data_IF_746903877736
#
_entry.id   IF_746903877736
#
_cell.length_a   1.000
_cell.length_b   1.000
_cell.length_c   1.000
_cell.angle_alpha   90.00
_cell.angle_beta   90.00
_cell.angle_gamma   90.00
#
_symmetry.space_group_name_H-M   'P 1'
#
loop_
_entity.id
_entity.type
_entity.pdbx_description
1 polymer ?
#
# COMPACT_ATOMS: atom_id res chain seq x y z
N UNK A 1 10.91 14.68 31.45
CA UNK A 1 10.18 13.93 31.15
C UNK A 1 10.40 14.44 29.30
N UNK A 2 11.02 13.46 28.81
CA UNK A 2 11.27 14.09 27.13
C UNK A 2 10.35 12.84 26.52
N UNK A 3 10.05 13.56 25.65
CA UNK A 3 8.80 12.67 24.38
C UNK A 3 9.78 12.19 23.45
N UNK A 4 9.44 10.79 23.37
CA UNK A 4 10.39 10.12 22.49
C UNK A 4 10.58 10.86 20.70
N UNK A 5 11.29 10.38 20.24
CA UNK A 5 11.91 10.71 18.88
C UNK A 5 11.53 9.65 17.94
N UNK A 6 10.78 9.53 16.85
CA UNK A 6 10.72 8.88 15.97
C UNK A 6 10.80 9.48 14.78
N UNK A 7 12.25 8.41 14.28
CA UNK A 7 13.35 8.69 13.22
C UNK A 7 12.27 7.67 11.94
N UNK A 8 11.99 9.06 10.65
CA UNK A 8 11.34 8.61 9.55
C UNK A 8 12.32 8.44 8.51
N UNK A 9 12.27 7.24 7.97
CA UNK A 9 13.10 7.65 6.36
C UNK A 9 12.29 7.67 5.68
N UNK A 10 12.31 8.70 4.41
CA UNK A 10 11.29 8.77 3.60
C UNK A 10 10.12 9.80 3.95
N UNK A 11 10.67 11.21 2.73
CA UNK A 11 9.97 12.30 2.85
C UNK A 11 8.83 12.56 2.50
N UNK A 12 7.84 11.44 2.25
CA UNK A 12 6.75 11.32 1.32
C UNK A 12 5.56 11.53 1.94
N UNK A 13 4.41 11.38 1.34
CA UNK A 13 2.80 11.79 1.95
C UNK A 13 2.96 10.89 3.45
N UNK A 14 2.95 9.28 3.27
CA UNK A 14 2.95 8.85 4.12
C UNK A 14 3.82 9.35 5.58
N UNK A 15 4.87 9.56 5.64
CA UNK A 15 5.67 10.55 6.71
C UNK A 15 5.34 11.44 7.05
N UNK A 16 4.52 12.31 6.20
CA UNK A 16 3.84 13.64 6.45
C UNK A 16 2.31 13.56 7.24
N UNK A 17 1.62 12.21 7.13
CA UNK A 17 0.99 11.80 7.98
C UNK A 17 0.65 11.09 8.89
N UNK A 18 1.61 10.06 9.06
CA UNK A 18 2.22 9.86 9.97
C UNK A 18 2.81 11.01 11.16
N UNK A 19 3.50 11.66 10.65
CA UNK A 19 3.70 13.25 11.91
C UNK A 19 2.39 13.86 12.53
N UNK A 20 1.39 14.14 11.64
CA UNK A 20 0.58 14.70 11.49
C UNK A 20 -0.23 13.82 13.42
N UNK A 21 -0.36 12.41 12.46
CA UNK A 21 -1.15 11.77 13.52
C UNK A 21 -0.01 11.70 14.76
N UNK A 22 1.11 11.88 15.03
CA UNK A 22 2.42 12.01 16.24
C UNK A 22 1.81 13.36 17.12
N UNK A 23 1.29 14.16 16.56
CA UNK A 23 1.50 15.69 17.25
C UNK A 23 0.26 15.28 18.62
N UNK A 24 -0.53 15.04 18.54
CA UNK A 24 -1.55 15.44 19.24
C UNK A 24 -1.21 14.09 20.99
N UNK A 25 -0.41 13.04 20.58
CA UNK A 25 0.55 12.49 21.46
C UNK A 25 2.01 13.44 22.10
N UNK A 26 2.42 14.44 21.06
CA UNK A 26 3.48 14.99 21.68
C UNK A 26 4.45 14.60 21.00
N UNK A 27 4.43 13.25 20.39
CA UNK A 27 5.56 12.53 19.38
C UNK A 27 6.82 13.78 18.75
N UNK A 28 7.80 13.64 19.47
CA UNK A 28 8.99 14.20 17.96
C UNK A 28 9.72 13.16 16.50
N UNK A 29 9.00 14.25 15.79
CA UNK A 29 9.69 13.41 14.25
C UNK A 29 11.20 13.90 14.12
N UNK A 30 11.70 13.32 13.83
CA UNK A 30 13.26 13.67 12.71
C UNK A 30 13.06 12.95 11.63
N UNK A 31 13.29 13.44 10.30
CA UNK A 31 13.08 13.26 9.01
C UNK A 31 14.09 12.76 7.99
N UNK A 32 14.35 11.45 7.85
CA UNK A 32 15.28 11.75 6.51
C UNK A 32 14.76 11.83 5.24
N UNK A 33 15.27 12.42 4.81
CA UNK A 33 14.22 13.38 3.47
C UNK A 33 15.64 13.59 1.73
N UNK A 34 15.07 13.17 0.95
CA UNK A 34 16.07 13.35 -0.50
C UNK A 34 15.98 14.59 -0.80
N UNK A 35 14.90 15.73 -0.74
CA UNK A 35 14.84 17.36 -0.56
C UNK A 35 14.19 17.47 0.35
N UNK A 36 14.09 18.95 0.97
CA UNK A 36 14.11 19.59 1.78
C UNK A 36 12.68 19.86 1.22
N UNK A 37 11.91 20.23 -0.50
CA UNK A 37 11.46 20.28 -0.87
C UNK A 37 10.17 18.63 -0.71
N UNK A 38 10.60 17.50 -0.19
CA UNK A 38 9.41 16.38 -0.26
C UNK A 38 8.44 17.14 1.16
N UNK A 39 7.36 16.04 0.78
CA UNK A 39 6.09 16.40 1.45
C UNK A 39 5.98 16.91 3.00
N UNK A 40 6.46 15.79 3.82
CA UNK A 40 7.06 15.99 5.01
C UNK A 40 8.38 16.80 5.92
N UNK A 41 8.61 16.64 4.30
CA UNK A 41 9.83 17.82 4.96
C UNK A 41 9.71 19.36 5.03
N UNK A 42 8.02 19.69 4.58
CA UNK A 42 7.74 21.25 4.60
C UNK A 42 7.06 21.28 5.86
N UNK A 43 6.93 19.99 6.88
CA UNK A 43 5.65 20.04 7.86
C UNK A 43 6.91 20.05 9.30
N UNK A 44 7.87 18.77 8.73
CA UNK A 44 8.49 18.34 10.01
C UNK A 44 10.04 19.34 10.61
N UNK A 45 9.62 19.94 11.93
CA UNK A 45 10.35 20.76 12.47
C UNK A 45 12.29 20.26 12.18
N UNK A 46 12.46 19.11 12.02
CA UNK A 46 13.89 18.57 12.69
C UNK A 46 13.98 17.30 11.16
N UNK A 47 14.74 18.16 9.97
CA UNK A 47 14.42 17.76 8.80
C UNK A 47 16.15 17.58 8.49
N UNK A 48 16.72 15.97 8.11
CA UNK A 48 17.88 15.68 7.79
C UNK A 48 17.71 15.30 6.48
N UNK A 49 18.77 16.03 5.50
CA UNK A 49 18.48 15.75 3.79
C UNK A 49 19.88 14.80 3.65
N UNK A 50 19.82 14.06 3.16
CA UNK A 50 20.74 12.78 2.81
C UNK A 50 20.24 11.65 2.38
N UNK A 51 20.99 10.43 1.56
CA UNK A 51 20.54 9.25 1.11
C UNK A 51 20.65 7.78 2.21
N UNK A 52 19.74 7.22 2.58
CA UNK A 52 19.21 6.66 2.99
C UNK A 52 19.98 5.21 2.46
N UNK A 53 20.80 5.13 1.36
CA UNK A 53 21.43 4.10 0.74
C UNK A 53 22.82 4.46 1.33
N UNK A 54 23.30 5.63 1.83
CA UNK A 54 24.60 5.84 2.32
C UNK A 54 24.33 5.33 4.21
N UNK A 55 25.58 4.33 4.09
CA UNK A 55 24.87 4.11 6.02
C UNK A 55 25.63 4.76 6.91
N UNK A 56 26.36 5.12 6.54
CA UNK A 56 26.89 6.29 7.29
C UNK A 56 26.22 7.75 7.63
N UNK A 57 25.41 7.95 6.74
CA UNK A 57 24.41 9.15 6.74
C UNK A 57 23.51 8.50 7.32
N UNK A 58 22.57 7.05 7.10
CA UNK A 58 21.79 6.85 7.53
C UNK A 58 22.02 6.26 9.57
N UNK A 59 23.19 5.49 9.58
CA UNK A 59 23.30 5.69 11.49
C UNK A 59 23.99 6.99 12.00
N UNK A 60 23.64 8.25 11.29
CA UNK A 60 24.35 9.94 11.68
C UNK A 60 22.56 9.90 11.87
N UNK A 61 21.76 9.91 11.26
CA UNK A 61 20.17 10.40 11.25
C UNK A 61 19.86 9.27 12.45
N UNK A 62 20.14 8.16 12.58
CA UNK A 62 19.55 7.42 13.42
C UNK A 62 19.87 7.93 15.06
N UNK A 63 21.30 8.53 15.17
CA UNK A 63 21.51 8.96 16.76
C UNK A 63 20.02 9.71 16.95
N UNK A 64 19.62 9.40 18.34
CA UNK A 64 19.03 10.44 19.17
C UNK A 64 17.72 9.96 18.78
N UNK A 65 17.26 8.96 17.91
CA UNK A 65 16.30 8.66 17.85
C UNK A 65 15.55 7.23 18.76
N UNK A 66 14.36 7.10 19.04
CA UNK A 66 13.84 5.95 20.12
C UNK A 66 13.65 4.67 19.24
N UNK A 67 12.61 5.13 17.81
CA UNK A 67 12.75 3.77 16.78
C UNK A 67 12.90 5.10 15.89
N UNK A 68 13.30 3.71 14.28
CA UNK A 68 13.39 3.92 13.04
C UNK A 68 11.72 3.26 12.33
N UNK A 69 11.61 3.95 11.48
CA UNK A 69 9.75 3.59 10.69
C UNK A 69 10.17 4.12 9.70
N UNK A 70 9.42 4.04 8.59
CA UNK A 70 9.75 4.51 6.86
C UNK A 70 7.99 5.21 6.55
N UNK A 71 8.72 5.98 5.36
CA UNK A 71 7.99 6.40 4.26
C UNK A 71 7.70 4.92 3.12
N UNK A 72 8.80 4.06 2.82
CA UNK A 72 8.91 3.29 2.06
C UNK A 72 9.77 2.04 2.16
N UNK A 73 9.60 1.14 1.70
CA UNK A 73 10.12 0.03 1.50
C UNK A 73 11.62 0.10 0.81
N UNK A 74 12.39 1.18 0.69
CA UNK A 74 13.31 0.62 -0.63
C UNK A 74 14.99 1.09 0.73
N UNK A 75 15.18 0.54 1.63
CA UNK A 75 16.18 0.92 2.71
C UNK A 75 16.64 -0.55 2.66
N UNK A 76 18.41 -0.52 2.48
CA UNK A 76 18.79 -1.74 2.16
C UNK A 76 18.91 -2.61 3.06
N UNK A 77 18.36 -3.50 2.99
CA UNK A 77 18.49 -4.93 4.85
C UNK A 77 19.49 -4.60 5.62
N UNK A 78 20.20 -4.67 4.43
CA UNK A 78 21.74 -4.98 5.75
C UNK A 78 22.11 -3.66 6.21
N UNK A 79 21.77 -2.69 5.96
CA UNK A 79 21.43 -1.25 6.66
C UNK A 79 21.09 -1.34 7.89
N UNK A 80 19.53 -1.76 7.72
CA UNK A 80 18.75 -1.99 8.95
C UNK A 80 19.33 -2.84 9.76
N UNK A 81 20.05 -3.79 9.35
CA UNK A 81 20.64 -4.59 10.78
C UNK A 81 21.65 -4.20 11.37
N UNK A 82 22.48 -3.35 10.33
CA UNK A 82 23.13 -2.63 11.00
C UNK A 82 22.88 -1.25 12.27
N UNK A 83 21.49 -1.01 12.16
CA UNK A 83 20.82 0.06 12.75
C UNK A 83 20.88 -0.85 14.33
N UNK A 84 20.12 -2.05 14.20
CA UNK A 84 19.64 -2.87 15.09
C UNK A 84 20.71 -3.48 16.27
N UNK A 85 21.96 -4.12 15.07
CA UNK A 85 23.19 -4.02 15.64
C UNK A 85 24.07 -3.10 16.42
N UNK A 86 23.54 -1.53 16.28
CA UNK A 86 24.24 -0.44 16.91
C UNK A 86 23.38 -0.47 18.03
N UNK A 87 21.96 -1.09 18.36
CA UNK A 87 21.19 -0.92 19.43
C UNK A 87 20.00 0.05 18.99
N UNK A 88 19.93 0.54 17.64
CA UNK A 88 18.68 1.34 17.40
C UNK A 88 17.21 0.40 16.91
N UNK A 89 16.09 0.27 17.76
CA UNK A 89 15.10 -0.46 17.56
C UNK A 89 14.59 0.24 16.00
N UNK A 90 14.31 -1.05 15.03
CA UNK A 90 13.63 -0.81 13.82
C UNK A 90 12.73 -1.41 13.48
N UNK A 91 11.21 -0.40 13.26
CA UNK A 91 10.30 -1.22 13.10
C UNK A 91 9.36 -0.45 11.67
N UNK A 92 9.08 -1.53 11.23
CA UNK A 92 8.74 -3.26 11.00
C UNK A 92 11.02 -3.48 10.77
N UNK A 93 11.16 -4.73 11.19
CA UNK A 93 12.22 -4.73 11.49
C UNK A 93 12.66 -5.26 9.93
N UNK A 94 14.02 -5.63 10.18
CA UNK A 94 14.79 -6.05 8.58
C UNK A 94 14.47 -7.68 8.08
N UNK A 95 14.12 -8.42 8.98
CA UNK A 95 13.44 -9.90 8.63
C UNK A 95 11.99 -9.65 8.13
N UNK A 96 10.91 -8.77 8.80
CA UNK A 96 10.15 -8.37 8.00
C UNK A 96 9.95 -7.60 6.68
N UNK A 97 10.64 -6.93 6.88
CA UNK A 97 10.29 -5.70 5.71
C UNK A 97 11.09 -6.06 4.22
N UNK A 98 12.06 -7.28 4.40
CA UNK A 98 11.98 -7.96 2.96
C UNK A 98 11.52 -8.20 2.42
N UNK A 99 10.12 -8.99 3.01
CA UNK A 99 9.42 -9.13 2.56
C UNK A 99 8.21 -8.64 1.82
N UNK A 100 8.49 -7.51 2.09
CA UNK A 100 7.41 -6.23 1.07
C UNK A 100 8.68 -5.48 -0.26
N UNK A 101 10.30 -5.74 0.49
CA UNK A 101 10.92 -5.79 -0.76
C UNK A 101 11.43 -6.37 -2.06
N UNK A 102 11.51 -7.77 -2.12
CA UNK A 102 11.04 -8.99 -2.03
C UNK A 102 10.05 -9.82 -2.45
N UNK A 103 9.55 -10.08 -4.24
CA UNK A 103 8.59 -10.87 -4.09
C UNK A 103 8.55 -12.11 -4.02
N UNK A 104 9.93 -12.71 -4.53
CA UNK A 104 9.84 -13.84 -4.25
C UNK A 104 10.45 -14.47 -2.94
N UNK A 105 11.07 -13.89 -1.93
CA UNK A 105 11.14 -13.99 -0.51
C UNK A 105 9.79 -14.45 -0.23
N UNK A 106 8.64 -13.34 -0.23
CA UNK A 106 7.20 -13.22 0.00
C UNK A 106 6.43 -14.15 -0.49
N UNK A 107 6.68 -14.57 -1.48
CA UNK A 107 5.94 -15.99 -2.14
C UNK A 107 6.38 -17.07 -1.80
N UNK A 108 7.61 -17.63 -0.86
CA UNK A 108 8.09 -18.66 -0.25
C UNK A 108 7.47 -18.71 0.96
N UNK A 109 7.45 -17.35 1.41
CA UNK A 109 7.70 -17.59 3.04
C UNK A 109 5.78 -17.73 2.88
N UNK A 110 5.01 -17.01 2.29
CA UNK A 110 3.40 -17.15 2.39
C UNK A 110 3.20 -18.93 2.10
N UNK A 111 3.86 -19.26 1.12
CA UNK A 111 3.23 -20.88 0.72
C UNK A 111 4.04 -21.73 2.03
N UNK A 112 4.97 -21.16 2.60
CA UNK A 112 5.12 -22.24 3.97
C UNK A 112 4.27 -21.82 4.74
N UNK A 113 3.54 -20.71 5.43
CA UNK A 113 2.70 -20.25 6.03
C UNK A 113 1.24 -20.90 5.79
N UNK A 114 1.10 -21.67 4.61
CA UNK A 114 0.20 -21.92 3.87
C UNK A 114 -0.72 -20.77 3.23
N UNK A 115 -0.75 -19.71 3.30
CA UNK A 115 -1.48 -18.68 2.55
C UNK A 115 -1.59 -18.74 1.51
N UNK A 116 -2.86 -18.68 0.45
CA UNK A 116 -3.21 -18.94 -0.51
C UNK A 116 -2.83 -17.82 -1.23
N UNK A 117 -2.02 -17.41 -2.60
CA UNK A 117 -1.39 -16.93 -3.64
C UNK A 117 -1.71 -17.42 -5.11
N UNK A 118 -1.42 -16.41 -6.06
CA UNK A 118 -2.20 -17.00 -7.40
C UNK A 118 -0.46 -17.85 -7.45
N UNK A 119 -0.88 -19.20 -8.69
CA UNK A 119 0.65 -19.87 -8.80
C UNK A 119 1.47 -18.93 -9.45
N UNK A 120 2.81 -19.65 -9.18
CA UNK A 120 3.64 -18.28 -9.54
C UNK A 120 5.73 -19.20 -9.45
N UNK A 121 6.33 -18.82 -10.10
CA UNK A 121 7.77 -18.81 -10.19
C UNK A 121 8.55 -18.27 -9.97
N UNK A 122 9.82 -17.89 -10.18
CA UNK A 122 10.67 -17.60 -10.33
C UNK A 122 11.15 -17.91 -11.62
N UNK A 123 11.49 -17.07 -12.44
CA UNK A 123 11.66 -17.18 -14.10
C UNK A 123 13.31 -16.59 -13.95
N UNK A 124 13.90 -16.83 -15.34
CA UNK A 124 15.38 -16.40 -15.84
C UNK A 124 15.61 -16.25 -17.09
N UNK A 125 14.29 -16.39 -17.69
CA UNK A 125 14.59 -16.30 -19.25
C UNK A 125 12.84 -16.52 -20.19
N UNK A 126 12.74 -16.16 -20.93
CA UNK A 126 11.51 -16.56 -21.66
C UNK A 126 11.12 -18.49 -22.05
N UNK A 127 12.30 -18.76 -21.88
CA UNK A 127 11.63 -20.25 -22.30
C UNK A 127 11.20 -20.78 -20.59
N UNK A 128 11.69 -20.57 -19.57
CA UNK A 128 10.94 -20.88 -18.64
C UNK A 128 9.50 -20.31 -18.16
N UNK A 129 9.49 -19.06 -18.85
CA UNK A 129 7.85 -18.63 -18.52
C UNK A 129 6.56 -19.03 -19.78
N UNK A 130 7.61 -19.85 -21.16
CA UNK A 130 6.95 -20.63 -21.43
C UNK A 130 6.23 -22.30 -20.35
N UNK A 131 7.44 -22.51 -20.26
CA UNK A 131 7.38 -23.76 -19.31
C UNK A 131 6.39 -23.50 -18.03
N UNK A 132 6.43 -22.48 -17.75
CA UNK A 132 5.32 -22.23 -16.28
C UNK A 132 3.87 -21.99 -16.91
N UNK A 133 3.88 -21.60 -18.56
CA UNK A 133 2.45 -21.25 -18.89
C UNK A 133 2.12 -22.75 -19.40
N UNK A 134 2.69 -23.60 -19.69
CA UNK A 134 2.38 -25.08 -19.85
C UNK A 134 2.18 -25.90 -18.46
N UNK A 135 2.62 -25.72 -17.29
CA UNK A 135 1.87 -26.16 -16.30
C UNK A 135 0.54 -25.45 -16.42
N UNK A 136 0.55 -24.38 -15.86
CA UNK A 136 -1.06 -23.53 -15.85
C UNK A 136 -2.32 -24.13 -16.76
N UNK A 137 -1.57 -24.33 -17.66
CA UNK A 137 -2.31 -25.08 -18.59
C UNK A 137 -3.01 -26.87 -18.49
N UNK A 138 -1.78 -27.56 -18.24
CA UNK A 138 -1.81 -28.55 -17.12
C UNK A 138 -2.66 -28.63 -16.21
N UNK A 139 -2.85 -27.98 -15.15
CA UNK A 139 -3.25 -27.59 -14.33
C UNK A 139 -5.26 -27.40 -14.05
N UNK A 140 -5.65 -27.49 -15.32
CA UNK A 140 -6.81 -27.15 -15.82
C UNK A 140 -7.81 -25.84 -15.05
N UNK A 141 -6.69 -25.17 -15.54
CA UNK A 141 -7.10 -23.67 -15.66
C UNK A 141 -7.79 -22.90 -16.08
N UNK A 142 -9.34 -23.03 -16.08
CA UNK A 142 -10.25 -22.44 -17.39
C UNK A 142 -9.87 -20.98 -17.14
N UNK A 143 -9.10 -20.07 -18.11
CA UNK A 143 -9.61 -18.61 -17.55
C UNK A 143 -10.60 -18.29 -18.61
N UNK A 144 -11.43 -17.52 -17.89
CA UNK A 144 -12.71 -17.31 -18.48
C UNK A 144 -12.70 -15.94 -19.76
N UNK A 145 -13.42 -16.65 -20.89
CA UNK A 145 -13.43 -15.51 -21.42
C UNK A 145 -13.83 -14.41 -21.53
N UNK A 146 -12.92 -12.93 -20.93
CA UNK A 146 -13.57 -11.82 -20.67
C UNK A 146 -14.50 -10.80 -21.94
N UNK A 147 -15.67 -10.30 -21.58
CA UNK A 147 -15.45 -9.92 -23.05
C UNK A 147 -15.15 -8.92 -23.20
N UNK A 148 -14.34 -8.60 -24.70
CA UNK A 148 -13.22 -7.79 -24.97
C UNK A 148 -12.06 -8.26 -25.67
N UNK A 149 -12.15 -9.16 -26.33
CA UNK A 149 -10.70 -10.00 -27.32
C UNK A 149 -11.23 -11.31 -27.64
N UNK A 150 -11.69 -11.56 -29.23
CA UNK A 150 -11.90 -12.88 -29.60
C UNK A 150 -10.58 -14.08 -29.82
N UNK A 151 -9.58 -13.99 -28.92
CA UNK A 151 -8.50 -15.11 -29.07
C UNK A 151 -8.34 -16.07 -28.45
N UNK A 152 -9.03 -17.16 -29.07
CA UNK A 152 -8.69 -18.70 -28.62
C UNK A 152 -7.22 -18.79 -27.48
N UNK A 153 -7.50 -18.82 -26.56
CA UNK A 153 -6.03 -18.68 -25.32
C UNK A 153 -5.91 -20.17 -25.84
N UNK A 154 -4.17 -19.89 -26.24
CA UNK A 154 -3.65 -21.66 -25.95
C UNK A 154 -2.49 -21.35 -24.86
N UNK A 155 -2.12 -22.50 -24.59
CA UNK A 155 -0.83 -22.35 -23.83
C UNK A 155 -0.31 -21.88 -22.97
N UNK A 156 -1.76 -21.96 -21.94
CA UNK A 156 -1.42 -21.05 -20.56
C UNK A 156 -1.10 -19.98 -20.55
N UNK A 157 -1.20 -19.14 -21.45
CA UNK A 157 -1.19 -17.73 -21.39
C UNK A 157 -2.15 -16.71 -21.06
N UNK A 158 -2.76 -15.76 -20.71
CA UNK A 158 -1.68 -14.93 -20.48
C UNK A 158 -1.01 -15.54 -19.09
N UNK A 159 0.45 -15.02 -18.47
CA UNK A 159 1.00 -14.72 -17.49
C UNK A 159 0.98 -13.41 -17.16
N UNK A 160 1.31 -13.44 -16.04
CA UNK A 160 1.66 -11.87 -15.13
C UNK A 160 3.36 -12.19 -15.11
N UNK A 161 3.57 -10.73 -15.62
CA UNK A 161 5.53 -10.98 -15.35
C UNK A 161 5.82 -9.93 -14.12
N UNK A 162 6.39 -9.97 -13.23
CA UNK A 162 6.78 -8.76 -11.95
C UNK A 162 7.53 -8.91 -11.88
N UNK A 163 8.99 -7.51 -11.59
CA UNK A 163 9.85 -7.41 -11.11
C UNK A 163 10.12 -8.20 -9.82
N UNK A 164 10.99 -8.89 -9.43
CA UNK A 164 10.92 -9.02 -7.69
C UNK A 164 11.27 -8.10 -7.04
N UNK A 165 12.15 -7.71 -7.43
CA UNK A 165 12.34 -6.18 -6.71
C UNK A 165 12.17 -5.22 -7.36
N UNK A 166 11.94 -3.68 -6.51
CA UNK A 166 11.14 -2.41 -6.87
C UNK A 166 9.52 -3.16 -7.79
N UNK A 167 9.62 -1.72 -8.86
CA UNK A 167 7.64 -1.97 -8.97
C UNK A 167 7.10 -1.11 -7.75
N UNK A 168 6.08 -0.39 -8.07
CA UNK A 168 5.13 0.07 -7.65
C UNK A 168 4.26 0.95 -8.68
N UNK A 169 2.89 0.79 -8.59
CA UNK A 169 1.78 1.60 -8.82
C UNK A 169 1.57 1.21 -10.68
N UNK A 170 1.33 -0.26 -10.67
CA UNK A 170 1.91 -0.72 -12.02
C UNK A 170 3.22 -0.93 -12.80
N UNK A 171 4.00 -0.22 -12.29
CA UNK A 171 5.54 -0.12 -12.83
C UNK A 171 6.28 -1.63 -12.27
N UNK A 172 6.89 -2.21 -13.44
CA UNK A 172 7.18 -3.63 -12.95
C UNK A 172 6.45 -4.75 -13.33
N UNK A 173 5.25 -4.56 -13.70
CA UNK A 173 4.55 -5.52 -14.18
C UNK A 173 4.19 -5.56 -15.77
N UNK A 174 4.05 -6.79 -16.46
CA UNK A 174 3.59 -7.19 -17.27
C UNK A 174 2.52 -8.08 -17.90
N UNK A 175 1.64 -7.96 -18.24
CA UNK A 175 0.16 -8.93 -18.54
C UNK A 175 1.24 -9.26 -20.37
N UNK A 176 1.90 -10.48 -20.44
CA UNK A 176 2.40 -11.18 -21.71
C UNK A 176 0.76 -12.13 -22.53
N UNK A 177 1.23 -12.20 -23.21
CA UNK A 177 -0.07 -13.22 -24.02
C UNK A 177 0.44 -13.90 -25.24
N UNK A 178 2.01 -14.15 -24.65
CA UNK A 178 2.78 -14.78 -25.28
C UNK A 178 4.64 -15.12 -25.28
N UNK A 179 5.40 -15.96 -25.73
CA UNK A 179 6.68 -16.02 -24.92
C UNK A 179 7.52 -14.88 -26.21
N UNK A 180 6.85 -14.49 -26.91
CA UNK A 180 7.38 -13.69 -27.31
C UNK A 180 7.81 -11.90 -27.04
N UNK A 181 6.58 -11.66 -26.04
CA UNK A 181 6.10 -10.42 -25.39
C UNK A 181 6.96 -10.61 -24.28
N UNK A 182 7.22 -11.57 -23.24
CA UNK A 182 8.03 -12.44 -22.30
C UNK A 182 9.60 -11.68 -22.37
N UNK A 183 9.83 -11.10 -23.58
CA UNK A 183 11.62 -11.00 -23.82
C UNK A 183 11.54 -9.65 -22.93
N UNK A 184 10.52 -8.47 -22.99
CA UNK A 184 11.10 -6.67 -22.97
C UNK A 184 11.67 -6.89 -20.98
N UNK A 185 10.42 -7.64 -20.06
CA UNK A 185 11.23 -8.29 -18.59
C UNK A 185 12.55 -8.11 -18.59
N UNK A 186 13.24 -8.86 -19.18
CA UNK A 186 14.63 -9.83 -19.06
C UNK A 186 14.95 -8.81 -19.49
N UNK A 187 15.36 -7.60 -19.91
CA UNK A 187 15.80 -6.67 -20.81
C UNK A 187 16.76 -6.20 -19.35
N UNK A 188 16.18 -5.91 -18.56
CA UNK A 188 16.86 -5.70 -17.65
C UNK A 188 18.35 -6.25 -16.64
N UNK A 189 17.85 -7.71 -17.15
CA UNK A 189 18.88 -8.62 -16.45
C UNK A 189 18.77 -8.69 -14.97
N UNK A 190 17.45 -8.73 -14.47
CA UNK A 190 16.89 -8.88 -13.05
C UNK A 190 16.33 -10.11 -13.10
N UNK A 191 15.65 -10.63 -12.09
CA UNK A 191 14.47 -11.96 -11.40
C UNK A 191 13.73 -11.73 -11.80
N UNK A 192 12.82 -12.23 -12.74
CA UNK A 192 11.42 -12.04 -12.69
C UNK A 192 10.31 -12.68 -12.40
N UNK A 193 9.41 -12.56 -11.51
CA UNK A 193 8.51 -13.67 -10.66
C UNK A 193 7.51 -13.43 -11.63
N UNK A 194 7.35 -14.75 -12.43
CA UNK A 194 5.77 -15.40 -12.82
C UNK A 194 4.91 -15.33 -12.25
N UNK A 195 3.35 -14.90 -12.56
CA UNK A 195 2.23 -15.44 -11.80
C UNK A 195 1.27 -16.07 -12.98
N UNK A 196 0.36 -16.63 -12.65
CA UNK A 196 -1.10 -16.95 -13.11
C UNK A 196 -1.40 -15.66 -13.24
N UNK A 197 -2.41 -14.95 -14.62
CA UNK A 197 -3.28 -14.27 -14.54
C UNK A 197 -4.95 -14.40 -13.51
N UNK A 198 -4.66 -14.08 -12.68
CA UNK A 198 -6.29 -14.17 -11.82
C UNK A 198 -7.57 -13.72 -12.60
N UNK A 199 -8.38 -14.50 -12.43
CA UNK A 199 -9.97 -13.84 -12.74
C UNK A 199 -10.71 -13.51 -11.71
N UNK A 200 -10.33 -12.45 -11.52
CA UNK A 200 -10.77 -11.70 -9.85
C UNK A 200 -11.89 -10.66 -10.06
N UNK A 201 -13.10 -10.52 -9.44
CA UNK A 201 -13.95 -9.91 -9.29
C UNK A 201 -13.46 -8.56 -8.65
N UNK A 202 -12.99 -8.54 -8.04
CA UNK A 202 -12.45 -7.19 -7.41
C UNK A 202 -11.30 -7.35 -7.00
N UNK A 203 -10.57 -6.27 -6.24
CA UNK A 203 -9.40 -5.92 -5.39
C UNK A 203 -10.08 -5.58 -4.07
N UNK A 204 -9.16 -6.39 -3.29
CA UNK A 204 -9.80 -6.17 -1.46
C UNK A 204 -8.50 -5.61 -0.98
N UNK A 205 -8.03 -4.90 0.31
CA UNK A 205 -7.15 -4.68 1.05
C UNK A 205 -7.57 -4.92 2.50
N UNK A 206 -7.08 -6.04 3.23
CA UNK A 206 -7.31 -6.11 4.65
C UNK A 206 -5.68 -5.19 5.34
N UNK A 207 -6.46 -4.28 6.38
CA UNK A 207 -5.19 -3.65 6.64
C UNK A 207 -4.96 -3.62 8.19
N UNK A 208 -3.87 -3.90 8.50
CA UNK A 208 -3.94 -4.90 10.11
C UNK A 208 -2.76 -3.78 10.65
N UNK A 209 -2.83 -3.79 12.36
CA UNK A 209 -1.61 -3.29 13.11
C UNK A 209 -1.06 -3.96 13.81
N UNK A 210 0.01 -4.51 14.53
CA UNK A 210 0.82 -5.03 15.28
C UNK A 210 1.84 -4.16 16.17
N UNK A 211 1.85 -4.46 17.52
CA UNK A 211 2.52 -4.11 18.46
C UNK A 211 3.81 -5.08 18.58
N UNK A 212 5.18 -4.67 19.28
CA UNK A 212 6.24 -5.44 18.94
C UNK A 212 5.54 -6.69 20.35
N UNK A 213 4.51 -6.49 21.13
CA UNK A 213 4.38 -7.85 22.21
C UNK A 213 3.13 -8.78 21.87
N UNK A 214 3.00 -8.03 20.41
CA UNK A 214 2.18 -9.12 19.66
C UNK A 214 0.14 -8.78 19.46
N UNK A 215 -0.35 -7.54 20.47
CA UNK A 215 -1.47 -6.48 20.62
C UNK A 215 -1.73 -6.50 19.06
N UNK A 216 -2.52 -7.09 18.72
CA UNK A 216 -3.25 -6.84 17.07
C UNK A 216 -4.31 -6.25 16.77
N UNK A 217 -4.34 -5.32 15.74
CA UNK A 217 -6.26 -4.86 15.46
C UNK A 217 -6.02 -5.11 14.08
N UNK A 218 -7.44 -5.37 13.30
CA UNK A 218 -7.79 -5.41 12.38
C UNK A 218 -8.88 -3.64 11.85
N UNK A 219 -8.48 -3.43 10.42
CA UNK A 219 -9.41 -2.53 10.50
C UNK A 219 -10.45 -3.14 9.34
N UNK A 220 -11.79 -3.05 8.98
CA UNK A 220 -12.68 -3.49 8.06
C UNK A 220 -11.95 -4.19 6.39
N UNK A 221 -12.04 -5.14 6.22
CA UNK A 221 -11.82 -5.49 4.79
C UNK A 221 -12.26 -4.27 3.83
N UNK A 222 -11.66 -3.56 2.85
CA UNK A 222 -11.90 -2.47 2.15
C UNK A 222 -11.82 -3.37 0.42
N UNK A 223 -12.67 -2.38 -0.34
CA UNK A 223 -12.65 -2.42 -1.76
C UNK A 223 -11.62 -1.78 -2.28
N UNK A 224 -10.73 -1.96 -3.18
CA UNK A 224 -9.68 -0.88 -3.56
C UNK A 224 -9.98 -1.29 -5.29
N UNK A 225 -10.44 0.35 -5.49
CA UNK A 225 -10.75 0.46 -7.26
C UNK A 225 -9.69 1.02 -7.90
N UNK A 226 -8.93 0.22 -9.10
CA UNK A 226 -7.80 0.34 -9.62
C UNK A 226 -8.31 1.29 -11.05
N UNK A 227 -7.34 2.21 -11.20
CA UNK A 227 -7.75 2.84 -12.33
C UNK A 227 -6.23 3.01 -13.59
N UNK A 228 -6.16 2.44 -14.40
CA UNK A 228 -4.75 1.71 -15.26
C UNK A 228 -3.51 1.43 -14.23
N UNK A 229 -3.67 0.53 -13.22
CA UNK A 229 -3.22 0.01 -12.11
C UNK A 229 -2.68 1.20 -10.88
N UNK A 230 -3.13 2.06 -10.86
CA UNK A 230 -3.33 2.95 -9.75
C UNK A 230 -4.32 3.47 -9.22
N UNK A 231 -4.52 2.31 -7.52
CA UNK A 231 -5.50 3.25 -7.03
C UNK A 231 -6.35 4.28 -7.14
N UNK A 232 -7.50 4.10 -7.51
CA UNK A 232 -8.12 5.73 -7.47
C UNK A 232 -9.08 5.37 -6.31
N UNK A 233 -9.98 4.79 -6.14
CA UNK A 233 -11.24 4.83 -4.88
C UNK A 233 -10.58 3.59 -3.89
N UNK A 234 -10.97 3.99 -2.62
CA UNK A 234 -11.45 3.18 -1.41
C UNK A 234 -12.62 3.13 -0.97
N UNK A 235 -13.43 2.14 -0.73
CA UNK A 235 -14.77 1.67 0.05
C UNK A 235 -14.39 0.91 1.09
N UNK A 236 -14.97 1.18 2.28
CA UNK A 236 -14.94 0.74 3.41
C UNK A 236 -16.26 1.14 4.12
N UNK A 237 -16.65 -0.50 4.72
CA UNK A 237 -16.02 -1.77 4.52
C UNK A 237 -16.35 -1.77 2.79
N UNK A 238 -15.61 -2.92 2.79
CA UNK A 238 -15.63 -4.03 1.04
C UNK A 238 -17.28 -4.02 0.79
N UNK A 239 -17.95 -3.50 -0.06
CA UNK A 239 -19.57 -3.38 -0.41
C UNK A 239 -19.95 -4.90 -0.80
N UNK A 240 -20.92 -5.09 -0.30
CA UNK A 240 -21.65 -6.68 -0.54
C UNK A 240 -20.26 -7.61 -0.41
N UNK A 241 -19.24 -7.70 0.45
CA UNK A 241 -18.40 -8.54 0.81
C UNK A 241 -19.19 -9.54 2.18
N UNK A 242 -19.19 -11.09 1.51
CA UNK A 242 -19.68 -11.93 2.71
C UNK A 242 -19.05 -11.78 3.79
N UNK A 243 -19.47 -11.70 5.15
CA UNK A 243 -19.33 -11.91 6.78
C UNK A 243 -17.84 -12.68 6.79
N UNK A 244 -18.31 -13.89 6.75
CA UNK A 244 -17.21 -15.18 6.71
C UNK A 244 -15.74 -14.87 5.96
N UNK A 245 -16.35 -14.05 4.65
CA UNK A 245 -14.84 -13.98 3.63
C UNK A 245 -14.05 -12.68 4.01
N UNK A 246 -15.14 -11.44 4.63
CA UNK A 246 -14.19 -10.42 5.32
C UNK A 246 -13.38 -10.90 6.76
N UNK A 247 -13.64 -11.65 7.84
CA UNK A 247 -13.41 -12.62 8.42
C UNK A 247 -12.03 -13.35 8.09
N UNK A 248 -12.15 -13.91 7.39
CA UNK A 248 -11.19 -15.07 6.50
C UNK A 248 -9.81 -13.97 6.62
N UNK A 249 -10.41 -13.30 5.19
CA UNK A 249 -9.39 -11.99 4.68
C UNK A 249 -8.36 -11.49 6.13
N UNK A 250 -9.28 -11.00 7.04
CA UNK A 250 -8.62 -9.76 8.15
C UNK A 250 -7.80 -11.10 8.83
N UNK A 251 -8.45 -12.42 9.46
CA UNK A 251 -7.37 -13.18 10.59
C UNK A 251 -5.96 -13.80 9.11
N UNK A 252 -6.50 -13.43 7.90
CA UNK A 252 -5.13 -14.26 7.22
C UNK A 252 -4.15 -12.59 7.16
N UNK A 253 -4.43 -11.83 6.84
CA UNK A 253 -3.72 -10.81 7.50
C UNK A 253 -3.15 -10.37 8.60
N UNK A 254 -3.46 -10.62 9.93
CA UNK A 254 -3.13 -10.92 11.03
C UNK A 254 -1.85 -12.25 11.20
N UNK A 255 -2.93 -13.51 10.99
CA UNK A 255 -1.43 -14.48 10.14
C UNK A 255 -0.47 -13.78 10.09
N UNK A 256 -0.33 -13.29 8.55
CA UNK A 256 0.78 -12.40 8.07
C UNK A 256 1.87 -12.05 8.62
N UNK A 257 0.72 -11.02 9.45
CA UNK A 257 1.52 -10.40 10.58
C UNK A 257 2.31 -10.72 11.74
N UNK A 258 1.83 -11.76 11.89
CA UNK A 258 2.40 -12.47 13.40
C UNK A 258 3.71 -13.38 13.11
N UNK A 259 3.34 -14.01 11.43
CA UNK A 259 4.23 -15.13 10.99
C UNK A 259 5.76 -14.07 10.42
N UNK A 260 5.32 -12.79 10.08
CA UNK A 260 6.88 -12.64 9.69
C UNK A 260 7.26 -11.22 10.95
N UNK A 261 6.93 -11.46 12.20
CA UNK A 261 7.31 -10.30 13.07
C UNK A 261 7.06 -9.18 12.58
N UNK A 262 5.84 -8.87 12.17
CA UNK A 262 5.80 -6.98 11.81
C UNK A 262 5.20 -6.70 12.73
N UNK A 263 6.06 -5.44 12.86
CA UNK A 263 5.46 -4.21 14.06
C UNK A 263 5.38 -2.93 13.47
N UNK A 264 4.12 -2.61 13.45
CA UNK A 264 3.62 -1.27 12.81
C UNK A 264 2.32 -1.79 11.95
N UNK A 265 2.08 -1.20 10.90
CA UNK A 265 1.36 -1.18 9.45
C UNK A 265 1.56 -2.09 8.83
N UNK A 266 0.92 -3.35 8.31
CA UNK A 266 0.90 -4.17 7.35
C UNK A 266 -0.44 -3.96 6.73
N UNK A 267 -0.54 -3.98 5.32
CA UNK A 267 -1.52 -3.95 4.37
C UNK A 267 -1.28 -4.91 3.46
N UNK A 268 -2.37 -6.35 3.22
CA UNK A 268 -2.14 -7.22 2.37
C UNK A 268 -3.47 -6.79 1.51
N UNK A 269 -2.77 -6.90 0.46
CA UNK A 269 -3.70 -7.00 -0.73
C UNK A 269 -4.17 -7.71 -1.27
N UNK A 270 -5.44 -8.15 -1.73
CA UNK A 270 -5.73 -9.56 -2.09
C UNK A 270 -6.92 -9.09 -3.26
N UNK A 271 -6.70 -10.13 -4.23
CA UNK A 271 -7.98 -10.65 -5.26
C UNK A 271 -8.68 -11.36 -4.98
N UNK A 272 -9.59 -10.75 -4.93
CA UNK A 272 -11.14 -11.89 -4.55
C UNK A 272 -11.46 -12.63 -6.03
N UNK A 273 -11.61 -13.81 -6.10
CA UNK A 273 -11.84 -14.46 -7.20
C UNK A 273 -13.27 -15.26 -7.69
N UNK A 274 -13.60 -15.43 -8.54
CA UNK A 274 -15.11 -15.85 -9.05
C UNK A 274 -15.65 -16.85 -8.32
N UNK A 275 -14.94 -18.09 -8.10
CA UNK A 275 -15.33 -18.83 -7.04
C UNK A 275 -15.26 -18.30 -5.65
N UNK A 276 -14.79 -17.73 -5.13
CA UNK A 276 -15.43 -16.87 -3.67
C UNK A 276 -13.78 -16.93 -3.05
N UNK A 277 -12.61 -17.48 -3.60
CA UNK A 277 -11.33 -17.53 -3.06
C UNK A 277 -10.88 -15.93 -2.53
N UNK A 278 -9.89 -16.05 -2.07
CA UNK A 278 -9.22 -15.02 -1.93
C UNK A 278 -7.86 -15.23 -1.81
N UNK A 279 -6.49 -14.45 -2.44
CA UNK A 279 -5.70 -14.93 -3.01
C UNK A 279 -4.51 -13.88 -2.52
N UNK A 280 -3.64 -13.23 -2.20
CA UNK A 280 -2.58 -13.10 -1.58
C UNK A 280 -1.95 -11.78 -2.83
N UNK A 281 -2.09 -10.61 -3.48
CA UNK A 281 -1.11 -9.73 -4.16
C UNK A 281 -0.06 -9.67 -3.97
N UNK A 282 0.13 -8.46 -2.51
CA UNK A 282 0.88 -7.65 -2.14
C UNK A 282 1.23 -7.46 -0.75
N UNK A 283 2.51 -7.14 -0.46
CA UNK A 283 2.45 -6.59 1.14
C UNK A 283 3.12 -5.16 0.98
N UNK A 284 2.72 -4.56 1.74
CA UNK A 284 3.34 -3.31 2.54
C UNK A 284 3.01 -3.07 3.43
N UNK A 285 4.63 -2.79 3.97
CA UNK A 285 5.14 -2.54 5.92
C UNK A 285 5.13 -1.61 6.20
N UNK A 286 3.90 -0.92 5.79
CA UNK A 286 4.09 1.04 6.26
C UNK A 286 2.43 1.09 6.20
N UNK A 287 2.04 2.07 6.65
CA UNK A 287 0.56 3.03 6.40
C UNK A 287 0.67 3.08 4.90
N UNK A 288 -0.67 2.64 4.14
CA UNK A 288 -1.40 2.05 3.24
C UNK A 288 -2.20 3.01 2.59
N UNK A 289 -2.60 3.21 0.96
CA UNK A 289 -3.05 4.10 0.69
C UNK A 289 -4.87 3.41 0.51
N UNK A 290 -5.31 2.02 0.63
CA UNK A 290 -6.06 1.41 0.84
C UNK A 290 -6.90 1.82 2.32
N UNK A 291 -5.17 1.98 3.71
CA UNK A 291 -5.71 2.62 4.78
C UNK A 291 -6.44 4.16 5.05
N UNK A 292 -6.05 5.02 4.16
CA UNK A 292 -5.84 6.33 3.76
C UNK A 292 -7.58 6.83 4.58
N UNK A 293 -8.50 5.76 4.26
CA UNK A 293 -9.93 6.50 4.75
C UNK A 293 -10.48 6.42 6.13
N UNK A 294 -9.13 5.82 7.05
CA UNK A 294 -9.12 5.34 8.58
C UNK A 294 -9.01 6.88 8.99
N UNK A 295 -8.65 7.89 8.45
CA UNK A 295 -8.38 9.09 8.75
C UNK A 295 -9.42 9.69 9.32
N UNK A 296 -10.63 9.60 8.80
CA UNK A 296 -11.43 10.61 9.37
C UNK A 296 -12.60 9.81 9.41
N UNK A 297 -12.78 8.08 9.05
CA UNK A 297 -13.81 7.33 8.85
C UNK A 297 -13.63 5.71 10.07
N UNK A 298 -12.47 5.92 10.99
CA UNK A 298 -11.94 5.00 11.88
C UNK A 298 -11.94 5.98 13.00
N UNK A 299 -12.26 5.26 14.33
CA UNK A 299 -12.21 5.76 15.70
C UNK A 299 -10.49 5.82 15.81
N UNK A 300 -9.60 5.31 15.73
CA UNK A 300 -8.20 5.30 15.11
C UNK A 300 -7.54 5.20 13.86
N UNK A 301 -7.04 5.86 13.01
CA UNK A 301 -6.89 5.50 11.63
C UNK A 301 -5.57 4.79 11.72
N UNK A 302 -4.67 4.56 10.45
CA UNK A 302 -3.82 4.15 9.96
C UNK A 302 -2.47 4.65 10.74
N UNK A 303 -2.10 5.17 10.59
CA UNK A 303 -1.27 6.36 11.00
C UNK A 303 -1.10 6.13 12.35
N UNK A 304 -2.11 6.70 13.44
CA UNK A 304 -2.29 6.56 15.08
C UNK A 304 -1.62 5.37 15.25
N UNK A 305 -2.64 4.10 15.29
CA UNK A 305 -1.95 3.04 15.27
C UNK A 305 -0.64 2.37 14.92
N UNK A 306 -0.19 3.17 13.85
CA UNK A 306 0.81 2.51 13.51
C UNK A 306 2.02 3.64 14.07
N UNK A 307 1.91 4.69 14.55
CA UNK A 307 2.81 5.12 15.75
C UNK A 307 2.78 4.80 17.11
N UNK A 308 1.17 4.18 17.43
CA UNK A 308 1.55 3.26 19.15
C UNK A 308 2.45 2.04 18.94
N UNK A 309 2.18 0.99 17.44
CA UNK A 309 2.65 0.16 17.60
C UNK A 309 4.09 0.15 17.34
N UNK A 310 4.74 1.44 16.82
CA UNK A 310 6.14 1.79 16.74
C UNK A 310 7.05 2.10 17.95
N UNK A 311 6.10 2.71 18.82
CA UNK A 311 6.36 3.09 20.05
C UNK A 311 6.12 2.25 20.89
N UNK A 312 5.62 1.03 20.97
CA UNK A 312 5.03 0.04 22.17
C UNK A 312 4.09 0.61 22.76
N UNK A 313 3.04 1.64 22.39
CA UNK A 313 1.81 2.23 22.81
C UNK A 313 0.62 1.13 22.64
N UNK A 314 -0.40 1.00 24.03
CA UNK A 314 -1.41 0.38 23.21
C UNK A 314 -2.14 0.95 22.33
N UNK A 315 -2.75 -0.52 21.29
CA UNK A 315 -3.34 -0.26 19.82
C UNK A 315 -5.02 0.74 20.17
N UNK A 316 -5.07 1.40 19.46
CA UNK A 316 -6.07 2.21 19.12
C UNK A 316 -7.32 1.67 18.30
N UNK A 317 -8.60 1.67 18.88
CA UNK A 317 -9.43 0.95 18.55
C UNK A 317 -9.80 1.32 17.01
N UNK A 318 -9.65 0.44 16.24
CA UNK A 318 -9.52 0.72 14.91
C UNK A 318 -11.43 0.74 13.71
N UNK A 319 -12.76 0.31 14.56
CA UNK A 319 -13.57 0.78 13.91
C UNK A 319 -14.29 1.56 13.34
N UNK A 320 -14.73 1.31 12.43
CA UNK A 320 -15.43 2.54 11.48
C UNK A 320 -16.52 3.82 12.43
N UNK A 321 -16.39 4.89 12.12
CA UNK A 321 -17.27 5.89 12.25
C UNK A 321 -18.55 6.11 11.67
N UNK A 322 -18.67 5.71 11.12
CA UNK A 322 -19.94 5.43 9.82
C UNK A 322 -20.07 4.18 9.58
N UNK A 323 -21.51 4.01 8.43
CA UNK A 323 -21.55 2.41 7.67
C UNK A 323 -20.75 2.65 6.82
N UNK A 324 -20.35 3.76 5.95
CA UNK A 324 -19.53 3.54 5.04
C UNK A 324 -18.52 4.96 4.99
N UNK A 325 -17.18 4.99 4.43
CA UNK A 325 -16.54 5.72 4.30
C UNK A 325 -15.92 5.63 2.75
N UNK A 326 -15.74 6.24 1.81
CA UNK A 326 -15.21 6.60 0.58
C UNK A 326 -13.81 7.22 0.74
N UNK A 327 -12.73 6.92 0.55
CA UNK A 327 -11.25 7.89 -0.05
C UNK A 327 -11.83 7.49 -1.56
N UNK A 328 -11.05 8.60 -2.15
CA UNK A 328 -10.84 9.10 -3.84
C UNK A 328 -9.66 9.82 -3.48
N UNK A 329 -8.37 9.31 -4.22
CA UNK A 329 -7.00 9.77 -4.63
C UNK A 329 -7.42 10.90 -5.27
N UNK A 330 -6.98 12.24 -5.28
CA UNK A 330 -6.40 13.25 -6.30
C UNK A 330 -5.28 13.09 -7.00
N UNK A 331 -5.58 13.09 -7.97
CA UNK A 331 -4.53 12.67 -8.98
C UNK A 331 -3.84 13.92 -10.12
N UNK A 332 -2.96 14.32 -9.44
CA UNK A 332 -2.48 15.90 -10.58
C UNK A 332 -2.62 15.78 -11.93
N UNK A 333 -2.93 16.69 -13.08
CA UNK A 333 -3.36 16.55 -14.09
C UNK A 333 -2.89 18.01 -14.99
N UNK A 334 -3.33 18.93 -15.83
CA UNK A 334 -3.06 20.01 -16.22
C UNK A 334 -3.79 21.32 -15.86
N UNK A 335 -4.48 21.19 -14.50
CA UNK A 335 -4.93 21.88 -13.91
C UNK A 335 -4.17 21.72 -12.25
N UNK A 336 -3.25 23.19 -12.48
CA UNK A 336 -2.14 23.38 -11.08
C UNK A 336 -2.85 24.12 -9.89
N UNK A 337 -3.92 24.87 -9.94
CA UNK A 337 -4.74 25.66 -8.80
C UNK A 337 -5.55 24.88 -8.73
N UNK A 338 -5.22 23.70 -8.06
CA UNK A 338 -6.43 22.78 -7.12
C UNK A 338 -6.67 23.62 -6.00
N UNK A 339 -6.35 24.86 -5.09
CA UNK A 339 -6.93 25.21 -4.22
C UNK A 339 -8.06 26.50 -4.52
N UNK A 340 -8.08 26.95 -5.66
CA UNK A 340 -9.41 27.21 -6.22
C UNK A 340 -10.86 26.53 -6.09
N UNK A 341 -10.79 25.76 -6.33
CA UNK A 341 -11.71 24.34 -6.21
C UNK A 341 -12.35 24.54 -4.46
N UNK A 342 -11.48 24.46 -3.58
CA UNK A 342 -11.75 24.59 -2.31
C UNK A 342 -12.97 25.17 -1.36
N UNK A 343 -13.24 26.36 -2.41
CA UNK A 343 -14.93 27.37 -2.49
C UNK A 343 -16.27 26.17 -2.13
N UNK A 344 -15.96 25.88 -3.99
CA UNK A 344 -17.04 24.91 -4.19
C UNK A 344 -16.79 23.42 -3.54
N UNK A 345 -16.16 22.80 -3.42
CA UNK A 345 -15.90 21.21 -2.41
C UNK A 345 -16.19 21.19 -1.34
N UNK A 346 -15.97 22.50 -0.50
CA UNK A 346 -16.26 22.54 0.77
C UNK A 346 -17.73 23.61 1.01
N UNK A 347 -18.47 24.38 0.52
CA UNK A 347 -19.54 24.58 0.06
C UNK A 347 -20.53 23.68 -0.19
N UNK A 348 -20.24 22.50 -1.21
CA UNK A 348 -20.87 21.61 -1.35
C UNK A 348 -21.60 20.64 -0.54
N UNK A 349 -20.08 19.86 -0.20
CA UNK A 349 -20.29 19.45 1.42
C UNK A 349 -19.19 19.76 2.57
N UNK A 350 -19.92 20.54 3.39
CA UNK A 350 -19.40 20.70 4.87
C UNK A 350 -18.04 19.88 5.61
N UNK A 351 -18.99 18.33 5.01
CA UNK A 351 -18.31 17.00 5.76
C UNK A 351 -17.36 16.83 5.26
N UNK A 352 -16.74 17.10 3.59
CA UNK A 352 -15.91 16.37 3.44
C UNK A 352 -14.28 16.62 3.86
N UNK A 353 -13.31 15.57 3.89
CA UNK A 353 -12.15 16.08 3.79
C UNK A 353 -11.46 16.01 2.74
N UNK A 354 -10.41 16.73 3.19
CA UNK A 354 -9.36 17.61 2.12
C UNK A 354 -7.73 17.14 2.22
N UNK A 355 -7.24 16.23 1.83
CA UNK A 355 -6.10 15.43 2.82
C UNK A 355 -4.78 15.95 1.65
N UNK A 356 -4.14 17.02 1.02
CA UNK A 356 -3.55 17.42 0.27
C UNK A 356 -1.80 17.25 0.74
N UNK A 357 -0.97 16.66 -0.08
CA UNK A 357 0.48 16.13 0.36
C UNK A 357 1.20 17.47 0.14
N UNK A 358 1.14 18.48 -0.50
CA UNK A 358 2.20 19.70 -0.78
C UNK A 358 3.42 19.10 -1.93
N UNK A 359 2.72 18.14 -2.84
CA UNK A 359 3.65 17.85 -4.05
C UNK A 359 3.00 19.15 -5.30
N UNK A 360 3.83 18.82 -6.15
CA UNK A 360 4.10 19.68 -7.26
C UNK A 360 2.83 18.85 -8.04
N UNK A 361 1.70 19.56 -8.34
CA UNK A 361 0.99 18.58 -9.47
C UNK A 361 1.31 18.64 -10.50
N UNK A 362 1.53 17.26 -10.92
CA UNK A 362 1.91 17.10 -12.27
C UNK A 362 1.07 15.30 -12.90
N UNK A 363 0.67 15.36 -14.27
CA UNK A 363 -0.34 14.39 -14.42
C UNK A 363 -0.17 12.99 -14.34
N UNK A 364 -0.76 12.12 -13.73
CA UNK A 364 -1.40 11.22 -13.01
C UNK A 364 -0.58 11.03 -11.45
N UNK A 365 0.24 12.17 -11.07
CA UNK A 365 0.99 11.96 -9.55
C UNK A 365 -0.31 12.31 -8.83
N UNK A 366 -0.10 11.19 -7.52
CA UNK A 366 -1.16 11.33 -6.59
C UNK A 366 -0.82 12.82 -5.58
N UNK A 367 -1.72 13.57 -5.96
CA UNK A 367 -1.49 14.99 -4.82
C UNK A 367 -1.71 15.19 -3.61
N UNK A 368 -3.54 13.96 -3.42
CA UNK A 368 -3.91 14.34 -2.14
C UNK A 368 -4.88 13.49 -2.36
N UNK A 369 -5.70 13.06 -1.20
CA UNK A 369 -6.87 12.38 -1.52
C UNK A 369 -8.34 13.12 -0.79
N UNK A 370 -9.19 12.88 -1.06
CA UNK A 370 -10.57 12.75 0.03
C UNK A 370 -11.58 11.33 0.40
N UNK A 371 -11.52 12.51 1.79
CA UNK A 371 -12.50 11.13 2.42
C UNK A 371 -13.98 11.94 2.45
N UNK A 372 -15.63 11.13 2.64
CA UNK A 372 -16.51 11.41 2.89
C UNK A 372 -17.02 10.31 3.34
N UNK A 373 -17.96 10.48 4.41
CA UNK A 373 -18.65 9.17 4.93
C UNK A 373 -19.84 9.70 5.21
N UNK A 374 -20.74 8.50 5.67
CA UNK A 374 -22.16 8.61 5.79
C UNK A 374 -22.69 7.41 5.80
N UNK A 375 -24.47 7.05 5.81
CA UNK A 375 -25.08 6.58 5.76
C UNK A 375 -25.73 5.03 4.49
N UNK A 376 -25.56 5.98 3.33
CA UNK A 376 -25.91 5.69 2.18
C UNK A 376 -24.24 5.74 1.32
N UNK A 377 -24.37 4.82 0.97
CA UNK A 377 -23.02 4.07 -0.61
C UNK A 377 -22.98 5.20 -1.56
N UNK A 378 -24.43 5.35 -2.09
CA UNK A 378 -24.17 5.74 -3.30
C UNK A 378 -24.09 7.38 -3.38
N UNK A 379 -24.80 7.80 -1.87
CA UNK A 379 -24.33 9.28 -1.90
C UNK A 379 -23.32 9.90 -1.51
N UNK A 380 -22.31 9.05 -0.39
CA UNK A 380 -20.74 8.86 0.05
C UNK A 380 -20.12 8.79 -1.04
N UNK A 381 -20.39 8.21 -2.16
CA UNK A 381 -19.31 7.70 -3.07
C UNK A 381 -19.77 8.73 -4.39
N UNK A 382 -20.93 9.09 -4.23
CA UNK A 382 -20.97 10.53 -5.46
C UNK A 382 -20.40 11.84 -4.66
N UNK A 383 -20.29 12.11 -3.61
CA UNK A 383 -19.75 13.33 -2.92
C UNK A 383 -18.37 12.97 -3.21
N UNK A 384 -17.36 11.84 -2.56
CA UNK A 384 -16.00 11.76 -2.75
C UNK A 384 -15.62 11.90 -4.39
N UNK A 385 -16.67 11.39 -5.35
CA UNK A 385 -16.37 11.59 -6.81
C UNK A 385 -15.76 12.51 -7.13
N UNK A 386 -17.75 13.58 -7.02
CA UNK A 386 -17.58 14.98 -7.24
C UNK A 386 -16.31 15.85 -7.11
N UNK A 387 -15.78 16.05 -5.25
CA UNK A 387 -14.97 16.75 -4.98
C UNK A 387 -13.53 16.32 -5.78
N UNK A 388 -13.63 15.06 -5.99
CA UNK A 388 -12.33 14.91 -6.23
C UNK A 388 -11.96 14.90 -7.77
N UNK A 389 -12.89 14.66 -8.38
CA UNK A 389 -13.27 15.14 -10.07
C UNK A 389 -12.84 16.89 -9.85
N UNK A 390 -13.75 17.67 -9.37
CA UNK A 390 -13.41 19.05 -9.40
C UNK A 390 -12.07 19.29 -8.80
N UNK A 391 -11.41 18.78 -7.89
CA UNK A 391 -10.54 19.31 -7.64
C UNK A 391 -8.89 19.40 -8.66
N UNK A 392 -9.33 17.92 -9.40
CA UNK A 392 -8.78 17.59 -10.57
C UNK A 392 -9.00 18.26 -11.96
N UNK A 393 -10.04 19.08 -11.95
CA UNK A 393 -10.63 20.11 -12.98
C UNK A 393 -11.06 19.16 -13.87
N UNK A 394 -11.47 17.83 -13.96
CA UNK A 394 -11.89 17.50 -15.02
C UNK A 394 -13.34 17.92 -14.76
N UNK A 395 -13.86 17.66 -13.95
CA UNK A 395 -15.68 18.57 -13.92
C UNK A 395 -15.58 20.16 -13.87
N UNK A 396 -16.46 20.69 -14.35
CA UNK A 396 -16.59 22.06 -14.06
C UNK A 396 -18.06 22.17 -14.24
N UNK A 397 -18.56 23.09 -13.59
CA UNK A 397 -20.11 23.41 -13.40
C UNK A 397 -20.41 24.69 -14.05
#
# INVERSE_FOLDING_TARGET
MTFPVVGMVGGGQLARMTHEAGIPLGIRFKLLSDTPQDSAAQVVGDVVVGDYRDLDTLRAFARGCDVITFDHEHVPTEHLRALEADGIPVRPGPDALVHAQDKGVMRAKLDAIGVPCPRHRIVADPADVAAFAAELERGGHEVPSGEGGGGRRTGGFPVVLKTVRGGYDGKGVWVVDSVEEAAEPFKAGVPVLAEEKVDFVRELAANVVRSPHGQAVAYPVVESRQVNGVCDTVIAPAPGLEEDLALRAEEMALNIAKELGVVGHLAVELFQTRDGRILVNELAMRPHNSGHWSMDGAITSQFANHVRAVLDLPLGDPRPRAPWTVMVNVLGGDYPDMYSAYLHCMARDPQLKIHMYGKDVKPGRKVGHVNTYGDDLDDVLERARHAAGYLRGTITE
#
